data_IF_831667371387
#
_entry.id   IF_831667371387
#
_cell.length_a   1.000
_cell.length_b   1.000
_cell.length_c   1.000
_cell.angle_alpha   90.00
_cell.angle_beta   90.00
_cell.angle_gamma   90.00
#
_symmetry.space_group_name_H-M   'P 1'
#
loop_
_entity.id
_entity.type
_entity.pdbx_description
1 polymer ?
#
# COMPACT_ATOMS: atom_id res chain seq x y z
N UNK A 1 11.16 -3.68 -2.76
CA UNK A 1 9.62 -3.62 -2.88
C UNK A 1 9.04 -4.91 -3.08
N UNK A 2 9.13 -5.34 -4.43
CA UNK A 2 8.89 -6.74 -4.81
C UNK A 2 8.90 -8.30 -3.94
N UNK A 3 10.44 -8.14 -3.13
CA UNK A 3 10.77 -8.89 -2.09
C UNK A 3 10.32 -8.80 -0.61
N UNK A 4 9.68 -7.19 -0.43
CA UNK A 4 9.92 -6.91 0.93
C UNK A 4 10.94 -7.22 1.90
N UNK A 5 11.85 -6.62 1.41
CA UNK A 5 13.28 -6.56 2.27
C UNK A 5 13.30 -5.56 3.44
N UNK A 6 13.65 -6.26 4.43
CA UNK A 6 13.49 -5.22 5.99
C UNK A 6 14.95 -4.43 5.97
N UNK A 7 15.74 -5.32 5.45
CA UNK A 7 17.18 -4.41 5.66
C UNK A 7 17.71 -3.80 4.60
N UNK A 8 17.18 -3.87 3.02
CA UNK A 8 16.87 -2.60 2.35
C UNK A 8 16.31 -1.42 2.70
N UNK A 9 15.02 -1.88 3.71
CA UNK A 9 14.06 -0.84 3.94
C UNK A 9 14.81 0.11 4.43
N UNK A 10 15.39 -0.38 5.97
CA UNK A 10 16.37 0.19 7.00
C UNK A 10 17.42 0.93 7.15
N UNK A 11 17.96 0.63 5.47
CA UNK A 11 18.99 1.12 4.92
C UNK A 11 18.46 2.40 3.93
N UNK A 12 17.58 2.62 3.53
CA UNK A 12 16.94 3.64 3.30
C UNK A 12 16.56 4.68 3.88
N UNK A 13 15.71 4.06 5.14
CA UNK A 13 15.42 5.10 6.15
C UNK A 13 16.59 6.03 6.55
N UNK A 14 17.61 5.17 7.16
CA UNK A 14 18.92 5.75 7.64
C UNK A 14 19.35 6.56 7.04
N UNK A 15 19.44 6.50 5.45
CA UNK A 15 20.07 7.13 4.37
C UNK A 15 19.31 8.77 4.81
N UNK A 16 17.88 8.29 4.61
CA UNK A 16 17.06 9.86 4.41
C UNK A 16 16.88 10.37 5.51
N UNK A 17 16.74 10.08 6.67
CA UNK A 17 16.22 10.05 7.98
C UNK A 17 14.61 10.41 7.97
N UNK A 18 14.31 10.14 9.32
CA UNK A 18 12.87 10.33 9.51
C UNK A 18 12.01 11.91 9.57
N UNK A 19 13.14 12.92 9.77
CA UNK A 19 12.57 14.26 9.12
C UNK A 19 12.46 14.88 7.48
N UNK A 20 12.95 13.97 7.02
CA UNK A 20 12.95 14.23 5.62
C UNK A 20 11.78 13.05 4.91
N UNK A 21 11.31 11.99 5.35
CA UNK A 21 10.49 10.85 5.41
C UNK A 21 9.05 11.72 5.61
N UNK A 22 9.14 12.14 7.18
CA UNK A 22 7.63 12.93 7.32
C UNK A 22 7.59 14.53 6.91
N UNK A 23 8.21 15.38 6.82
CA UNK A 23 8.56 16.49 5.91
C UNK A 23 7.47 15.97 4.50
N UNK A 24 8.35 14.89 4.12
CA UNK A 24 7.22 14.57 2.31
C UNK A 24 6.00 13.93 2.14
N UNK A 25 5.77 13.36 3.39
CA UNK A 25 4.64 12.49 3.39
C UNK A 25 3.61 14.13 4.13
N UNK A 26 4.03 14.97 4.85
CA UNK A 26 3.52 16.32 5.37
C UNK A 26 3.20 17.57 4.90
N UNK A 27 3.91 17.35 3.41
CA UNK A 27 4.07 18.17 2.10
C UNK A 27 2.81 18.64 1.55
N UNK A 28 2.40 19.88 1.41
CA UNK A 28 1.21 20.07 0.70
C UNK A 28 0.70 19.89 -0.52
N UNK A 29 2.20 19.41 -1.59
CA UNK A 29 1.89 19.12 -2.62
C UNK A 29 0.78 17.69 -2.40
N UNK A 30 1.16 16.78 -1.56
CA UNK A 30 1.28 15.21 -1.70
C UNK A 30 0.12 14.97 -0.10
N UNK A 31 0.23 15.87 0.73
CA UNK A 31 -1.03 15.48 2.21
C UNK A 31 -1.26 13.79 2.24
N UNK A 32 0.17 13.14 2.00
CA UNK A 32 -0.32 11.71 2.46
C UNK A 32 -0.06 11.53 3.78
N UNK A 33 -0.05 12.60 5.05
CA UNK A 33 0.20 12.12 5.93
C UNK A 33 -1.05 13.87 6.86
N UNK A 34 -2.27 13.81 7.06
CA UNK A 34 -2.85 14.55 7.85
C UNK A 34 -2.88 15.16 9.41
N UNK A 35 -2.30 15.93 10.08
CA UNK A 35 -2.71 16.00 11.64
C UNK A 35 -4.02 16.87 11.73
N UNK A 36 -4.28 17.63 10.75
CA UNK A 36 -5.92 17.26 11.04
C UNK A 36 -6.88 16.34 11.03
N UNK A 37 -6.53 15.74 10.48
CA UNK A 37 -7.74 14.23 9.61
C UNK A 37 -7.15 12.73 10.48
N UNK A 38 -7.15 12.03 9.95
CA UNK A 38 -7.41 10.49 10.39
C UNK A 38 -5.13 10.43 10.61
N UNK A 39 -4.39 11.03 10.23
CA UNK A 39 -3.68 10.43 10.00
C UNK A 39 -2.82 10.30 8.44
N UNK A 40 -2.21 9.12 8.08
CA UNK A 40 -1.92 8.86 7.33
C UNK A 40 -0.43 7.68 6.99
N UNK A 41 0.14 7.69 5.96
CA UNK A 41 1.32 7.27 5.30
C UNK A 41 2.22 7.48 6.99
N UNK A 42 2.96 6.78 7.84
CA UNK A 42 3.85 7.35 8.44
C UNK A 42 4.96 6.43 8.73
N UNK A 43 6.17 6.78 8.29
CA UNK A 43 7.47 5.99 8.92
C UNK A 43 8.13 6.14 9.94
N UNK A 44 8.17 5.87 11.21
CA UNK A 44 8.53 6.15 12.48
C UNK A 44 9.56 5.34 12.53
N UNK A 45 10.45 3.91 12.37
CA UNK A 45 10.97 2.94 12.74
C UNK A 45 11.84 2.25 11.54
N UNK A 46 12.71 2.05 11.81
CA UNK A 46 13.75 0.78 10.96
C UNK A 46 12.95 -0.56 10.87
N UNK A 47 13.03 -1.11 10.35
CA UNK A 47 13.08 -2.44 10.84
C UNK A 47 13.84 -3.23 11.25
N UNK A 48 13.74 -4.12 12.82
CA UNK A 48 14.64 -4.72 13.48
C UNK A 48 14.66 -4.34 14.63
N UNK A 49 15.35 -5.06 16.03
CA UNK A 49 15.59 -4.78 17.15
C UNK A 49 16.26 -3.57 17.48
N UNK A 50 16.55 -2.70 18.19
CA UNK A 50 16.63 -0.84 18.27
C UNK A 50 16.33 0.23 17.21
N UNK A 51 17.10 1.07 17.43
CA UNK A 51 17.20 2.01 17.03
C UNK A 51 16.29 3.08 17.30
N UNK A 52 16.37 4.11 17.05
CA UNK A 52 15.74 5.62 16.91
C UNK A 52 14.45 5.64 16.72
N UNK A 53 13.07 5.35 17.46
CA UNK A 53 12.22 5.59 16.93
C UNK A 53 11.29 7.76 17.25
N UNK A 54 10.57 7.33 15.91
CA UNK A 54 9.80 8.61 15.70
C UNK A 54 8.55 8.30 15.27
N UNK A 55 7.54 8.11 16.42
CA UNK A 55 6.50 7.81 16.15
C UNK A 55 5.28 9.08 15.52
N UNK A 56 4.42 8.47 15.28
CA UNK A 56 3.24 9.24 14.61
C UNK A 56 2.78 9.64 15.54
N UNK A 57 2.88 11.31 15.28
CA UNK A 57 2.21 12.47 15.67
C UNK A 57 0.99 12.18 16.26
N UNK A 58 -0.23 11.15 15.98
CA UNK A 58 -1.81 11.38 16.57
C UNK A 58 -1.71 10.17 17.64
N UNK A 59 -1.11 9.06 16.53
CA UNK A 59 -1.41 7.40 17.36
C UNK A 59 -0.32 7.33 18.20
N UNK A 60 1.07 7.86 18.19
CA UNK A 60 2.35 7.09 18.95
C UNK A 60 2.69 5.80 17.92
N UNK A 61 2.02 5.39 16.66
CA UNK A 61 2.47 4.20 15.93
C UNK A 61 4.16 4.08 15.42
N UNK A 62 4.77 3.13 15.53
CA UNK A 62 6.22 2.96 14.50
C UNK A 62 6.17 3.05 12.93
N UNK A 63 4.79 2.54 12.72
CA UNK A 63 4.41 2.87 11.27
C UNK A 63 2.79 2.83 11.37
N UNK A 64 2.52 3.74 10.00
CA UNK A 64 0.98 3.95 10.32
C UNK A 64 0.46 4.15 9.11
N UNK A 65 -0.37 3.77 8.53
CA UNK A 65 -1.34 3.76 7.31
C UNK A 65 -2.72 3.85 7.75
N UNK A 66 -3.61 4.48 6.86
CA UNK A 66 -5.00 4.60 6.60
C UNK A 66 -5.24 3.90 4.85
N UNK A 67 -6.56 3.68 5.13
CA UNK A 67 -7.04 2.65 3.88
C UNK A 67 -6.84 4.24 2.84
N UNK A 68 -7.63 5.16 3.22
CA UNK A 68 -7.73 6.47 2.51
C UNK A 68 -6.23 6.84 2.29
N UNK A 69 -5.67 6.96 2.83
CA UNK A 69 -4.46 7.44 2.60
C UNK A 69 -3.27 6.83 1.35
N UNK A 70 -3.83 5.46 1.75
CA UNK A 70 -2.89 4.21 0.57
C UNK A 70 -3.44 4.48 -0.70
N UNK A 71 -5.03 4.37 -0.91
CA UNK A 71 -5.45 4.49 -1.90
C UNK A 71 -5.87 5.79 -2.21
N UNK A 72 -5.56 6.72 -1.85
CA UNK A 72 -4.73 8.34 -2.33
C UNK A 72 -3.49 8.03 -2.92
N UNK A 73 -2.86 7.65 -2.57
CA UNK A 73 -1.32 6.97 -3.03
C UNK A 73 -1.46 6.38 -4.30
N UNK A 74 -2.28 5.49 -4.19
CA UNK A 74 -2.14 4.73 -5.61
C UNK A 74 -2.90 5.65 -6.68
N UNK A 75 -3.85 6.49 -6.60
CA UNK A 75 -4.92 7.69 -7.33
C UNK A 75 -3.63 8.36 -7.80
N UNK A 76 -2.74 9.30 -6.79
CA UNK A 76 -1.64 9.98 -7.23
C UNK A 76 -0.57 8.96 -8.56
N UNK A 77 -0.78 8.06 -8.41
CA UNK A 77 0.33 7.11 -8.87
C UNK A 77 -0.53 6.75 -10.48
N UNK A 78 -1.59 6.75 -10.06
CA UNK A 78 -2.28 6.19 -11.31
C UNK A 78 -2.20 7.80 -12.32
N UNK A 79 -2.20 8.74 -11.95
CA UNK A 79 -2.29 10.55 -12.86
C UNK A 79 -1.24 10.93 -12.92
N UNK A 80 -0.04 9.86 -12.89
CA UNK A 80 1.03 11.01 -12.48
C UNK A 80 1.24 12.50 -11.82
N UNK A 81 0.80 12.17 -10.86
CA UNK A 81 0.79 13.12 -9.40
C UNK A 81 1.84 13.11 -8.48
N UNK A 82 2.83 12.13 -8.44
CA UNK A 82 3.58 12.13 -7.92
C UNK A 82 4.88 13.16 -7.93
N UNK A 83 6.30 12.88 -8.22
CA UNK A 83 7.30 13.27 -8.42
C UNK A 83 7.71 14.43 -9.29
N UNK A 84 7.41 13.03 -10.98
CA UNK A 84 7.26 13.38 -12.06
C UNK A 84 6.82 11.94 -12.62
N UNK A 85 6.68 12.39 -13.78
CA UNK A 85 5.95 11.08 -15.17
C UNK A 85 7.44 9.79 -15.02
N UNK A 86 8.35 10.49 -14.85
CA UNK A 86 9.46 9.43 -15.15
C UNK A 86 9.85 8.44 -13.74
N UNK A 87 9.80 9.27 -12.31
CA UNK A 87 9.65 8.58 -11.46
C UNK A 87 8.26 8.05 -11.18
N UNK A 88 7.11 8.31 -11.76
CA UNK A 88 6.12 7.52 -11.47
C UNK A 88 6.00 6.18 -12.29
N UNK A 89 6.83 6.50 -13.33
CA UNK A 89 7.10 4.93 -14.05
C UNK A 89 7.80 3.94 -13.22
N UNK A 90 9.15 5.04 -13.15
CA UNK A 90 9.84 4.44 -12.01
C UNK A 90 9.17 3.51 -10.72
N UNK A 91 8.66 4.01 -10.23
CA UNK A 91 7.70 3.43 -9.29
C UNK A 91 6.23 2.66 -9.37
N UNK A 92 5.47 2.54 -10.28
CA UNK A 92 4.96 1.32 -11.07
C UNK A 92 5.46 0.22 -11.46
N UNK A 93 6.38 0.30 -12.19
CA UNK A 93 7.86 -0.40 -12.55
C UNK A 93 8.16 -1.34 -10.88
N UNK A 94 8.36 -0.75 -9.92
CA UNK A 94 8.80 -1.54 -8.71
C UNK A 94 7.29 -2.25 -7.65
N UNK A 95 6.02 -1.55 -8.12
CA UNK A 95 4.90 -2.41 -7.84
C UNK A 95 4.54 -3.08 -8.57
N UNK A 96 5.17 -3.55 -10.06
CA UNK A 96 4.28 -4.59 -11.28
C UNK A 96 4.71 -5.45 -10.42
N UNK A 97 4.23 -6.82 -11.29
CA UNK A 97 4.26 -8.46 -11.03
C UNK A 97 4.89 -8.35 -9.60
N UNK A 98 3.90 -8.57 -8.64
CA UNK A 98 4.42 -8.95 -7.12
C UNK A 98 4.86 -10.56 -6.89
N UNK A 99 6.39 -10.76 -6.76
CA UNK A 99 6.72 -12.29 -6.63
C UNK A 99 5.74 -13.01 -5.37
N UNK A 100 5.32 -12.39 -4.19
CA UNK A 100 4.30 -13.15 -3.18
C UNK A 100 3.11 -13.25 -3.54
N UNK A 101 2.64 -14.50 -4.28
CA UNK A 101 1.41 -14.84 -4.47
C UNK A 101 0.34 -14.88 -3.20
N UNK A 102 0.53 -14.13 -1.81
CA UNK A 102 -0.22 -14.84 -0.98
C UNK A 102 -1.47 -12.95 -0.86
N UNK A 103 -2.04 -13.17 0.25
CA UNK A 103 -3.52 -12.31 0.34
C UNK A 103 -4.20 -12.06 -1.11
N UNK A 104 -4.16 -10.98 -1.68
CA UNK A 104 -5.02 -10.21 -2.47
C UNK A 104 -4.42 -11.24 -3.80
N UNK A 105 -3.14 -11.29 -4.35
CA UNK A 105 -2.22 -11.56 -5.04
C UNK A 105 -2.75 -13.47 -5.67
N UNK A 106 -3.34 -14.20 -4.47
CA UNK A 106 -3.81 -15.80 -4.19
C UNK A 106 -4.95 -15.67 -5.08
N UNK A 107 -6.01 -14.75 -4.69
CA UNK A 107 -7.05 -14.83 -5.34
C UNK A 107 -7.55 -13.62 -6.64
N UNK A 108 -6.28 -12.97 -7.05
CA UNK A 108 -6.25 -12.57 -8.31
C UNK A 108 -5.58 -13.89 -9.40
N UNK A 109 -5.00 -14.47 -8.72
CA UNK A 109 -4.04 -15.29 -9.85
C UNK A 109 -5.54 -15.87 -10.79
N UNK A 110 -6.44 -16.19 -9.62
CA UNK A 110 -7.66 -17.57 -10.17
C UNK A 110 -8.60 -16.99 -11.38
N UNK A 111 -9.16 -15.65 -10.80
CA UNK A 111 -10.28 -14.94 -11.05
C UNK A 111 -9.68 -13.94 -12.62
N UNK A 112 -8.67 -13.24 -12.58
CA UNK A 112 -7.95 -12.65 -13.31
C UNK A 112 -6.59 -12.34 -13.69
N UNK A 113 -5.76 -13.96 -14.06
CA UNK A 113 -4.92 -13.92 -13.81
C UNK A 113 -3.69 -13.20 -14.71
N UNK A 114 -4.37 -12.62 -16.33
CA UNK A 114 -4.03 -11.78 -17.13
C UNK A 114 -3.99 -10.14 -16.58
N UNK A 115 -4.24 -9.77 -15.39
CA UNK A 115 -4.46 -8.29 -14.91
C UNK A 115 -2.85 -8.35 -14.54
N UNK A 116 -2.75 -6.57 -15.03
CA UNK A 116 -2.09 -5.85 -14.22
C UNK A 116 -1.68 -5.25 -13.14
N UNK A 117 -0.78 -6.26 -12.04
CA UNK A 117 -1.17 -5.94 -10.53
C UNK A 117 0.07 -5.29 -9.95
N UNK A 118 -0.33 -4.10 -9.60
CA UNK A 118 1.09 -3.16 -9.05
C UNK A 118 0.59 -2.80 -7.15
N UNK A 119 1.22 -3.92 -6.77
CA UNK A 119 0.88 -4.27 -5.53
C UNK A 119 2.05 -3.91 -4.32
N UNK A 120 1.55 -4.14 -2.55
CA UNK A 120 2.71 -3.79 -1.97
C UNK A 120 1.59 -4.41 -0.56
N UNK A 121 1.99 -5.67 -0.19
CA UNK A 121 1.33 -6.66 1.00
C UNK A 121 2.31 -6.05 2.55
N UNK A 122 1.75 -6.38 3.29
CA UNK A 122 2.76 -5.77 5.18
C UNK A 122 2.11 -7.20 5.74
N UNK A 123 3.08 -7.77 6.38
CA UNK A 123 2.43 -8.27 7.71
C UNK A 123 3.14 -7.87 9.17
N UNK A 124 2.36 -8.36 10.39
CA UNK A 124 3.21 -7.87 11.61
C UNK A 124 2.56 -8.53 12.55
N UNK A 125 2.69 -9.60 13.29
CA UNK A 125 1.78 -10.52 14.61
C UNK A 125 0.00 -10.87 13.83
N UNK A 126 -0.40 -10.14 14.37
CA UNK A 126 -2.08 -10.25 13.92
C UNK A 126 -2.49 -9.06 13.16
N UNK A 127 -1.60 -8.04 12.46
CA UNK A 127 -2.09 -7.06 11.69
C UNK A 127 -1.45 -8.00 10.13
N UNK A 128 -2.25 -7.96 9.58
CA UNK A 128 -2.21 -8.10 7.94
C UNK A 128 -2.50 -6.92 7.04
N UNK A 129 -1.93 -6.58 6.21
CA UNK A 129 -2.54 -5.16 4.82
C UNK A 129 -1.86 -6.01 4.06
N UNK A 130 -2.74 -5.49 3.06
CA UNK A 130 -2.63 -5.35 1.40
C UNK A 130 -3.06 -4.23 0.65
N UNK A 131 -2.54 -3.99 -0.64
CA UNK A 131 -3.14 -2.84 -1.33
C UNK A 131 -2.47 -2.86 -2.70
N UNK A 132 -3.21 -2.56 -3.43
CA UNK A 132 -2.95 -2.52 -4.78
C UNK A 132 -4.05 -2.08 -6.02
N UNK A 133 -3.69 -1.49 -7.16
CA UNK A 133 -3.69 -1.09 -8.12
C UNK A 133 -3.75 -1.90 -9.22
N UNK A 134 -5.38 -2.35 -9.65
CA UNK A 134 -5.50 -3.27 -10.69
C UNK A 134 -5.85 -2.77 -11.89
N UNK A 135 -5.39 -3.23 -13.13
CA UNK A 135 -5.54 -2.69 -14.51
C UNK A 135 -5.84 -4.04 -15.26
N UNK A 136 -7.30 -4.33 -15.69
CA UNK A 136 -7.40 -5.48 -16.36
C UNK A 136 -8.16 -5.37 -17.69
N UNK A 137 -8.95 -6.01 -17.79
CA UNK A 137 -10.09 -5.82 -18.95
C UNK A 137 -11.55 -5.37 -18.38
N UNK A 138 -11.76 -4.87 -19.62
CA UNK A 138 -13.48 -4.42 -19.60
C UNK A 138 -13.75 -3.59 -17.83
N UNK A 139 -13.66 -3.99 -16.84
CA UNK A 139 -14.16 -2.98 -15.60
C UNK A 139 -13.34 -2.88 -14.90
N UNK A 140 -12.47 -3.76 -14.71
CA UNK A 140 -11.21 -4.10 -14.12
C UNK A 140 -10.09 -3.15 -13.56
N UNK A 141 -10.41 -1.52 -13.34
CA UNK A 141 -9.61 -0.56 -13.11
C UNK A 141 -9.72 -0.14 -11.98
N UNK A 142 -9.20 -0.57 -10.74
CA UNK A 142 -9.08 0.19 -9.54
C UNK A 142 -8.70 -0.61 -8.59
N UNK A 143 -8.92 0.26 -7.24
CA UNK A 143 -7.53 0.27 -6.48
C UNK A 143 -8.13 -0.34 -5.31
N UNK A 144 -7.40 -1.47 -4.83
CA UNK A 144 -8.63 -2.05 -3.60
C UNK A 144 -7.16 -1.86 -1.89
N UNK A 145 -7.84 -1.41 -1.31
CA UNK A 145 -6.66 -2.01 0.17
C UNK A 145 -7.66 -2.17 1.15
N UNK A 146 -6.84 -3.12 1.85
CA UNK A 146 -7.15 -3.31 3.06
C UNK A 146 -6.04 -3.75 4.46
N UNK A 147 -6.30 -3.15 5.69
CA UNK A 147 -5.97 -3.23 6.55
C UNK A 147 -6.78 -4.11 7.95
N UNK A 148 -5.75 -5.48 8.26
CA UNK A 148 -6.67 -6.62 9.04
C UNK A 148 -6.24 -6.67 10.16
N UNK A 149 -6.65 -6.14 11.63
CA UNK A 149 -6.12 -6.77 12.50
C UNK A 149 -6.81 -8.09 13.44
N UNK A 150 -6.53 -9.49 12.28
CA UNK A 150 -7.00 -10.47 12.78
C UNK A 150 -6.12 -11.57 12.63
N UNK A 151 -5.71 -12.85 13.65
CA UNK A 151 -4.89 -14.16 13.19
C UNK A 151 -5.45 -14.66 11.58
N UNK A 152 -6.83 -14.88 11.78
CA UNK A 152 -6.95 -14.89 10.14
C UNK A 152 -6.97 -13.81 9.06
N UNK A 153 -6.59 -12.45 9.15
CA UNK A 153 -6.24 -11.81 8.07
C UNK A 153 -5.94 -11.94 6.71
N UNK A 154 -4.76 -12.94 6.53
CA UNK A 154 -4.60 -13.33 5.10
C UNK A 154 -6.33 -14.06 4.46
N UNK A 155 -6.89 -15.23 5.09
CA UNK A 155 -7.99 -15.30 4.26
C UNK A 155 -9.03 -14.69 3.92
N UNK A 156 -9.17 -13.77 5.37
CA UNK A 156 -10.56 -12.26 5.33
C UNK A 156 -9.55 -11.87 3.86
N UNK A 157 -8.57 -11.56 3.72
CA UNK A 157 -8.56 -10.94 2.35
C UNK A 157 -8.61 -11.29 1.28
N UNK A 158 -8.57 -12.84 1.07
CA UNK A 158 -8.42 -13.65 -0.22
C UNK A 158 -9.84 -13.57 -0.36
N UNK A 159 -10.84 -13.78 0.73
CA UNK A 159 -12.22 -13.78 0.62
C UNK A 159 -12.59 -12.05 -0.25
N UNK A 160 -12.22 -11.46 0.54
CA UNK A 160 -12.53 -9.88 0.20
C UNK A 160 -12.80 -9.76 -1.36
N UNK A 161 -11.62 -10.39 -1.86
CA UNK A 161 -11.28 -10.19 -3.01
C UNK A 161 -12.50 -10.57 -4.01
N UNK A 162 -13.12 -11.46 -3.58
CA UNK A 162 -14.11 -12.09 -4.54
C UNK A 162 -15.22 -11.42 -4.35
N UNK A 163 -15.23 -10.88 -2.66
CA UNK A 163 -16.77 -10.16 -2.40
C UNK A 163 -16.45 -9.18 -3.48
N UNK A 164 -15.79 -8.08 -3.65
CA UNK A 164 -15.46 -6.80 -4.16
C UNK A 164 -15.77 -7.10 -5.56
N UNK A 165 -14.68 -8.36 -6.42
CA UNK A 165 -14.87 -8.40 -7.82
C UNK A 165 -16.81 -8.30 -8.27
N UNK A 166 -17.33 -9.67 -7.77
CA UNK A 166 -18.73 -9.73 -7.43
C UNK A 166 -19.44 -8.55 -7.37
N UNK A 167 -19.33 -7.41 -6.41
CA UNK A 167 -20.00 -6.10 -6.59
C UNK A 167 -19.89 -5.26 -7.78
N UNK A 168 -18.54 -5.15 -7.66
CA UNK A 168 -18.32 -4.36 -9.07
C UNK A 168 -18.49 -4.52 -10.52
N UNK A 169 -18.46 -5.68 -10.67
CA UNK A 169 -19.09 -6.38 -11.97
C UNK A 169 -20.57 -6.31 -11.86
N UNK A 170 -21.59 -6.15 -11.07
CA UNK A 170 -22.85 -6.06 -11.07
C UNK A 170 -23.14 -4.77 -11.25
N UNK A 171 -22.48 -4.03 -10.70
CA UNK A 171 -22.76 -2.20 -11.02
C UNK A 171 -22.34 -1.78 -12.45
N UNK A 172 -21.80 -2.68 -13.47
CA UNK A 172 -21.41 -2.18 -14.98
C UNK A 172 -22.50 -2.96 -15.72
N UNK A 173 -23.64 -3.89 -15.52
CA UNK A 173 -24.47 -4.88 -16.00
C UNK A 173 -25.61 -4.24 -15.78
N UNK A 174 -26.01 -2.69 -15.27
CA UNK A 174 -27.38 -2.04 -14.71
C UNK A 174 -26.83 -0.97 -15.17
#
# INVERSE_FOLDING_TARGET
IRVSNNASSSALIDLLGYDRISRTLKDKRYQLYDLKKQGGLWVGKRYGKGGKRNPDPLKGLSHAASAFQVSRFYYMLAYGKLINCERTEQMLEYLYDPHLHHKFVNSFDKLVPEANLYRKSGTWRNYHSDSVMVIGNEWRSYILVALVEDPGGEKIMRELVYEVDKILSKTKNQ
#
